data_IF_250376347989
#
_entry.id   IF_250376347989
#
_cell.length_a   1.000
_cell.length_b   1.000
_cell.length_c   1.000
_cell.angle_alpha   90.00
_cell.angle_beta   90.00
_cell.angle_gamma   90.00
#
_symmetry.space_group_name_H-M   'P 1'
#
loop_
_entity.id
_entity.type
_entity.pdbx_description
1 polymer ?
#
# COMPACT_ATOMS: atom_id res chain seq x y z
N UNK A 1 47.75 -55.98 16.43
CA UNK A 1 47.67 -56.32 14.88
C UNK A 1 46.31 -55.80 15.23
N UNK A 2 45.64 -54.69 15.15
CA UNK A 2 45.29 -53.65 13.95
C UNK A 2 43.81 -53.82 13.48
N UNK A 3 42.86 -53.07 14.01
CA UNK A 3 42.44 -51.78 12.81
C UNK A 3 41.00 -52.75 12.20
N UNK A 4 39.50 -52.59 12.33
CA UNK A 4 39.02 -51.03 12.18
C UNK A 4 37.65 -50.64 13.26
N UNK A 5 37.66 -50.10 13.78
CA UNK A 5 36.05 -49.57 14.24
C UNK A 5 36.30 -48.29 13.06
N UNK A 6 34.82 -48.29 12.39
CA UNK A 6 34.51 -47.54 11.63
C UNK A 6 32.83 -47.30 11.88
N UNK A 7 33.11 -45.71 12.12
CA UNK A 7 32.58 -44.48 11.07
C UNK A 7 30.72 -44.74 12.37
N UNK A 8 30.59 -43.55 12.68
CA UNK A 8 30.10 -42.80 12.35
C UNK A 8 30.39 -41.46 13.17
N UNK A 9 31.37 -40.22 13.30
CA UNK A 9 31.25 -38.68 13.53
C UNK A 9 29.96 -38.25 13.89
N UNK A 10 29.69 -38.47 14.92
CA UNK A 10 28.01 -37.09 14.66
C UNK A 10 28.85 -35.83 14.55
N UNK A 11 28.68 -35.40 13.46
CA UNK A 11 28.98 -33.72 12.67
C UNK A 11 28.43 -33.00 13.34
N UNK A 12 28.80 -32.40 13.93
CA UNK A 12 29.05 -31.13 14.84
C UNK A 12 28.27 -29.83 13.67
N UNK A 13 27.17 -30.62 13.55
CA UNK A 13 25.84 -29.55 12.44
C UNK A 13 25.82 -28.25 13.23
N UNK A 14 26.29 -27.16 13.54
CA UNK A 14 26.42 -25.91 14.07
C UNK A 14 25.30 -25.38 13.36
N UNK A 15 24.00 -24.85 14.40
CA UNK A 15 22.89 -24.22 13.02
C UNK A 15 23.74 -22.86 12.93
N UNK A 16 24.34 -22.36 12.53
CA UNK A 16 25.37 -21.20 12.06
C UNK A 16 25.46 -21.50 10.49
N UNK A 17 24.39 -21.49 9.44
CA UNK A 17 24.46 -20.60 7.76
C UNK A 17 22.96 -20.26 8.26
N UNK A 18 22.00 -19.19 8.96
CA UNK A 18 21.15 -18.22 8.90
C UNK A 18 21.17 -17.92 7.34
N UNK A 19 20.35 -18.51 6.41
CA UNK A 19 20.55 -17.83 4.96
C UNK A 19 19.98 -16.32 5.10
N UNK A 20 20.42 -15.44 4.64
CA UNK A 20 20.27 -13.99 4.40
C UNK A 20 18.61 -13.88 4.07
N UNK A 21 18.10 -13.44 5.27
CA UNK A 21 16.81 -12.55 5.62
C UNK A 21 15.49 -13.43 4.12
N UNK A 22 15.04 -14.47 4.54
CA UNK A 22 14.05 -14.80 3.60
C UNK A 22 12.95 -14.38 4.25
N UNK A 23 11.63 -13.62 3.21
CA UNK A 23 10.37 -13.05 4.44
C UNK A 23 9.59 -14.22 5.39
N UNK A 24 9.36 -13.28 6.41
CA UNK A 24 8.92 -14.06 7.82
C UNK A 24 7.29 -14.07 7.00
N UNK A 25 6.54 -14.97 7.68
CA UNK A 25 4.70 -15.26 7.50
C UNK A 25 4.75 -13.62 7.61
N UNK A 26 4.82 -13.42 8.98
CA UNK A 26 4.34 -12.20 8.85
C UNK A 26 4.79 -10.79 7.76
N UNK A 27 5.48 -11.20 7.06
CA UNK A 27 6.34 -10.30 6.11
C UNK A 27 5.21 -10.54 4.96
N UNK A 28 4.85 -11.25 4.46
CA UNK A 28 4.06 -11.93 3.64
C UNK A 28 2.14 -11.21 4.05
N UNK A 29 2.10 -11.83 4.95
CA UNK A 29 0.54 -11.11 5.83
C UNK A 29 0.59 -9.72 4.82
N UNK A 30 2.12 -8.90 5.78
CA UNK A 30 1.80 -7.32 5.96
C UNK A 30 2.34 -7.09 4.21
N UNK A 31 2.56 -7.61 3.08
CA UNK A 31 2.66 -7.29 1.92
C UNK A 31 1.33 -7.52 1.25
N UNK A 32 0.32 -8.73 1.71
CA UNK A 32 -1.10 -8.75 0.93
C UNK A 32 -2.12 -7.58 1.75
N UNK A 33 -1.65 -7.56 2.98
CA UNK A 33 -2.67 -6.70 3.31
C UNK A 33 -2.39 -5.05 3.05
N UNK A 34 -1.24 -4.43 3.15
CA UNK A 34 -0.80 -3.32 2.30
C UNK A 34 -1.52 -3.44 0.50
N UNK A 35 -0.82 -4.44 -0.07
CA UNK A 35 -1.70 -4.26 -1.31
C UNK A 35 -3.11 -3.81 -1.38
N UNK A 36 -3.78 -5.04 -0.57
CA UNK A 36 -5.27 -4.94 -0.64
C UNK A 36 -5.59 -3.05 0.43
N UNK A 37 -5.24 -2.78 0.94
CA UNK A 37 -5.19 -1.47 1.43
C UNK A 37 -5.16 -0.76 0.42
N UNK A 38 -3.63 -0.65 0.11
CA UNK A 38 -4.03 0.92 -0.93
C UNK A 38 -4.89 0.78 -2.31
N UNK A 39 -5.35 -1.12 -2.73
CA UNK A 39 -6.02 -1.12 -3.59
C UNK A 39 -7.56 -0.84 -3.50
N UNK A 40 -8.14 -0.66 -1.92
CA UNK A 40 -9.10 -0.13 -1.60
C UNK A 40 -9.37 1.41 -1.09
N UNK A 41 -8.56 2.00 -1.40
CA UNK A 41 -8.46 3.67 -1.20
C UNK A 41 -7.77 4.35 -2.47
N UNK A 42 -7.58 3.57 -4.12
CA UNK A 42 -7.07 4.32 -5.30
C UNK A 42 -8.72 5.22 -5.14
N UNK A 43 -7.82 6.58 -5.74
CA UNK A 43 -8.49 7.72 -6.68
C UNK A 43 -8.56 8.26 -7.80
N UNK A 44 -9.34 7.99 -8.52
CA UNK A 44 -10.50 7.85 -8.57
C UNK A 44 -10.87 6.08 -8.19
N UNK A 45 -12.11 5.96 -7.67
CA UNK A 45 -12.61 4.84 -7.34
C UNK A 45 -12.42 3.74 -8.24
N UNK A 46 -12.36 2.77 -8.04
CA UNK A 46 -12.39 1.01 -9.10
C UNK A 46 -13.79 0.17 -9.45
N UNK A 47 -14.32 0.29 -10.23
CA UNK A 47 -15.32 -0.84 -10.33
C UNK A 47 -15.16 -2.05 -10.05
N UNK A 48 -13.92 -2.32 -10.31
CA UNK A 48 -13.66 -3.98 -10.68
C UNK A 48 -12.03 -4.33 -10.08
N UNK A 49 -11.67 -3.36 -8.73
CA UNK A 49 -10.53 -4.11 -8.07
C UNK A 49 -11.12 -5.68 -7.48
N UNK A 50 -9.74 -6.37 -8.23
CA UNK A 50 -9.79 -7.58 -7.17
C UNK A 50 -9.31 -7.47 -5.73
N UNK A 51 -9.77 -8.03 -4.87
CA UNK A 51 -8.16 -8.63 -4.21
C UNK A 51 -6.98 -9.66 -4.20
N UNK A 52 -6.06 -9.07 -3.77
CA UNK A 52 -4.61 -9.66 -3.78
C UNK A 52 -4.43 -11.39 -2.54
N UNK A 53 -4.17 -11.44 -3.07
CA UNK A 53 -3.69 -12.98 -2.19
C UNK A 53 -2.37 -13.46 -2.61
N UNK A 54 -2.11 -14.04 -1.68
CA UNK A 54 -0.51 -14.77 -1.46
C UNK A 54 -0.22 -16.10 -2.84
N UNK A 55 0.92 -15.84 -3.30
CA UNK A 55 0.96 -17.10 -4.23
C UNK A 55 2.29 -17.59 -4.10
N UNK A 56 2.91 -18.54 -3.21
CA UNK A 56 4.07 -19.38 -3.53
C UNK A 56 5.21 -19.86 -4.46
N UNK A 57 4.47 -19.86 -5.86
CA UNK A 57 4.78 -20.36 -6.73
C UNK A 57 5.45 -18.64 -7.62
N UNK A 58 4.60 -17.30 -7.46
CA UNK A 58 5.31 -16.02 -7.40
C UNK A 58 6.52 -15.84 -6.62
N UNK A 59 6.28 -16.45 -5.26
CA UNK A 59 7.81 -15.93 -4.35
C UNK A 59 8.80 -16.95 -4.78
N UNK A 60 8.43 -18.19 -5.23
CA UNK A 60 9.55 -18.93 -5.49
C UNK A 60 10.25 -18.63 -6.79
N UNK A 61 9.75 -17.56 -7.73
CA UNK A 61 9.90 -16.91 -8.77
C UNK A 61 11.22 -16.01 -8.25
N UNK A 62 10.29 -15.13 -7.33
CA UNK A 62 10.93 -14.11 -7.22
C UNK A 62 12.51 -14.70 -6.25
N UNK A 63 12.19 -15.79 -5.71
CA UNK A 63 13.53 -15.97 -4.56
C UNK A 63 14.28 -16.58 -4.99
N UNK A 64 14.65 -16.77 -6.63
CA UNK A 64 15.30 -17.51 -7.55
C UNK A 64 16.08 -16.36 -8.03
N UNK A 65 15.48 -15.13 -8.22
CA UNK A 65 16.24 -14.02 -8.91
C UNK A 65 16.49 -12.92 -8.03
N UNK A 66 15.82 -12.79 -7.18
CA UNK A 66 16.79 -11.63 -6.22
C UNK A 66 18.04 -12.26 -5.63
N UNK A 67 18.53 -12.98 -5.42
CA UNK A 67 19.64 -14.07 -4.95
C UNK A 67 21.08 -13.70 -6.08
N UNK A 68 20.79 -13.09 -7.46
CA UNK A 68 21.69 -12.43 -8.49
C UNK A 68 22.02 -10.90 -7.65
N UNK A 69 21.52 -10.31 -6.47
CA UNK A 69 21.68 -8.79 -6.57
C UNK A 69 22.06 -8.04 -7.62
N UNK A 70 21.26 -7.65 -8.67
CA UNK A 70 21.27 -7.24 -9.63
C UNK A 70 20.11 -6.38 -9.07
N UNK A 71 20.21 -4.43 -9.26
CA UNK A 71 19.10 -4.07 -9.56
C UNK A 71 18.11 -3.53 -11.33
N UNK A 72 17.99 -4.57 -11.49
CA UNK A 72 17.23 -4.82 -12.63
C UNK A 72 16.35 -6.18 -12.81
N UNK A 73 15.05 -5.54 -13.94
CA UNK A 73 14.00 -6.27 -13.60
C UNK A 73 14.62 -8.50 -14.09
N UNK A 74 13.83 -8.91 -13.69
CA UNK A 74 13.95 -10.43 -14.49
C UNK A 74 13.88 -10.53 -16.05
N UNK A 75 15.21 -10.86 -16.48
CA UNK A 75 14.48 -11.04 -17.82
C UNK A 75 14.05 -12.13 -18.31
N UNK A 76 13.94 -13.20 -17.62
CA UNK A 76 13.61 -14.61 -17.97
C UNK A 76 11.57 -14.66 -17.33
N UNK A 77 11.49 -13.21 -16.87
CA UNK A 77 10.25 -13.44 -16.20
C UNK A 77 8.78 -13.44 -17.33
N UNK A 78 7.98 -14.14 -17.32
CA UNK A 78 7.04 -14.54 -18.70
C UNK A 78 5.71 -14.19 -18.08
N UNK A 79 5.19 -13.44 -18.94
CA UNK A 79 3.61 -13.16 -18.14
C UNK A 79 3.23 -12.77 -17.04
N UNK A 80 4.18 -12.32 -16.33
CA UNK A 80 4.66 -11.70 -15.21
C UNK A 80 4.38 -10.06 -14.59
N UNK A 81 3.87 -9.25 -13.94
CA UNK A 81 4.73 -8.39 -13.24
C UNK A 81 5.91 -8.46 -12.76
N UNK A 82 6.66 -7.21 -12.18
CA UNK A 82 7.27 -7.44 -11.30
C UNK A 82 7.70 -5.78 -10.52
N UNK A 83 7.59 -5.97 -9.04
CA UNK A 83 8.14 -4.66 -8.93
C UNK A 83 9.45 -5.03 -7.81
N UNK A 84 10.26 -3.90 -7.76
CA UNK A 84 11.95 -4.08 -6.94
C UNK A 84 11.66 -2.86 -5.71
N UNK A 85 12.66 -3.35 -4.82
CA UNK A 85 12.74 -2.17 -3.74
C UNK A 85 13.63 -2.84 -3.47
N UNK A 86 14.69 -1.60 -2.55
CA UNK A 86 15.85 -1.46 -2.24
C UNK A 86 16.21 -0.99 -0.98
N UNK A 87 16.82 -1.22 0.20
CA UNK A 87 16.95 -0.41 1.26
C UNK A 87 18.39 -0.86 1.99
N UNK A 88 19.09 0.22 2.92
CA UNK A 88 20.10 -0.48 3.08
C UNK A 88 20.05 -0.12 4.82
N UNK A 89 19.02 0.14 5.48
CA UNK A 89 18.21 0.04 6.41
C UNK A 89 17.67 -1.36 6.64
N UNK A 90 17.28 -1.38 8.10
CA UNK A 90 16.05 -2.52 8.11
C UNK A 90 15.22 -2.99 7.70
N UNK A 91 15.06 -4.12 6.99
CA UNK A 91 13.83 -4.33 6.34
C UNK A 91 12.65 -4.33 6.80
N UNK A 92 11.72 -3.36 5.98
CA UNK A 92 10.14 -4.06 6.22
C UNK A 92 9.28 -3.84 5.32
N UNK A 93 8.37 -4.39 5.05
CA UNK A 93 7.71 -4.92 3.75
C UNK A 93 6.49 -3.86 3.79
N UNK A 94 5.75 -3.36 5.09
CA UNK A 94 4.53 -2.11 4.79
C UNK A 94 5.63 -1.31 3.99
N UNK A 95 6.39 -0.63 4.82
CA UNK A 95 7.36 0.95 3.87
C UNK A 95 7.70 0.25 2.25
N UNK A 96 8.57 -1.26 1.95
CA UNK A 96 8.10 -1.53 0.86
C UNK A 96 6.93 -1.00 -0.31
N UNK A 97 6.23 -1.50 0.37
CA UNK A 97 4.74 -1.81 -0.48
C UNK A 97 4.30 -0.10 -0.41
N UNK A 98 4.51 0.48 1.08
CA UNK A 98 4.24 1.98 1.16
C UNK A 98 4.86 3.35 -0.16
N UNK A 99 6.23 2.64 -0.58
CA UNK A 99 7.16 3.32 -1.26
C UNK A 99 6.63 2.89 -2.64
N UNK A 100 5.95 2.09 -3.22
CA UNK A 100 5.68 1.70 -4.64
C UNK A 100 4.35 2.53 -4.51
N UNK A 101 3.20 2.32 -3.87
CA UNK A 101 2.34 3.00 -3.15
C UNK A 101 2.49 4.44 -3.52
N UNK A 102 3.29 5.37 -2.77
CA UNK A 102 3.69 6.79 -3.24
C UNK A 102 3.81 7.60 -4.50
N UNK A 103 4.10 6.42 -5.47
CA UNK A 103 4.15 7.02 -7.06
C UNK A 103 2.90 7.41 -7.30
N UNK A 104 1.81 7.24 -6.48
CA UNK A 104 0.85 7.56 -6.96
C UNK A 104 0.06 9.16 -7.00
N UNK A 105 0.94 9.92 -5.96
CA UNK A 105 1.28 11.08 -6.54
C UNK A 105 1.77 12.13 -8.13
N UNK A 106 2.87 11.19 -8.12
CA UNK A 106 3.19 11.73 -9.70
C UNK A 106 2.50 11.37 -10.68
N UNK A 107 1.43 10.49 -10.72
CA UNK A 107 0.60 9.73 -11.42
C UNK A 107 -0.76 10.33 -11.37
N UNK A 108 -1.19 10.37 -13.00
CA UNK A 108 -2.76 11.08 -13.55
C UNK A 108 -3.47 10.20 -13.98
N UNK A 109 -4.43 9.37 -13.58
CA UNK A 109 -5.21 8.44 -14.13
C UNK A 109 -6.23 9.03 -15.02
N UNK A 110 -6.36 10.06 -15.04
CA UNK A 110 -7.45 10.55 -16.51
C UNK A 110 -6.49 10.51 -17.86
N UNK A 111 -5.28 11.19 -17.58
CA UNK A 111 -4.19 10.82 -18.75
C UNK A 111 -3.55 9.96 -19.26
N UNK A 112 -3.88 8.92 -17.67
CA UNK A 112 -3.20 7.95 -17.89
C UNK A 112 -1.33 8.18 -17.99
N UNK A 113 -0.84 9.11 -17.57
CA UNK A 113 0.44 9.37 -17.62
C UNK A 113 1.30 9.55 -16.08
N UNK A 114 2.72 9.56 -16.27
CA UNK A 114 3.50 9.29 -15.31
C UNK A 114 4.05 11.44 -15.11
N UNK A 115 4.21 11.87 -14.15
CA UNK A 115 4.96 13.55 -14.49
C UNK A 115 6.44 12.90 -14.81
N UNK A 116 7.00 13.96 -15.71
CA UNK A 116 8.18 14.21 -16.63
C UNK A 116 9.26 13.54 -15.26
N UNK A 117 10.18 13.33 -15.78
CA UNK A 117 11.56 12.70 -14.69
C UNK A 117 10.63 11.36 -13.37
N UNK A 118 9.73 11.64 -13.88
CA UNK A 118 9.13 10.77 -12.35
C UNK A 118 8.80 9.08 -12.58
N UNK A 119 8.91 8.29 -11.77
CA UNK A 119 8.17 6.79 -12.25
C UNK A 119 7.11 6.23 -11.62
N UNK A 120 5.62 5.38 -11.86
CA UNK A 120 4.56 5.34 -11.33
C UNK A 120 4.15 3.62 -11.68
N UNK A 121 5.02 3.03 -12.09
CA UNK A 121 5.08 2.08 -12.48
C UNK A 121 4.87 0.53 -11.57
N UNK A 122 5.64 1.18 -10.14
CA UNK A 122 4.96 0.30 -9.13
C UNK A 122 3.64 0.18 -8.64
N UNK A 123 3.41 2.14 -8.66
CA UNK A 123 2.21 2.13 -8.32
C UNK A 123 0.88 1.54 -9.33
N UNK A 124 1.26 1.58 -10.47
CA UNK A 124 0.24 1.10 -11.82
C UNK A 124 0.08 -0.26 -11.15
N UNK A 125 0.91 -1.07 -11.17
CA UNK A 125 1.41 -2.66 -10.89
C UNK A 125 0.53 -2.84 -9.82
N UNK A 126 0.30 -2.15 -8.53
CA UNK A 126 0.31 -2.33 -7.06
C UNK A 126 -1.42 -2.19 -7.53
N UNK A 127 -2.29 -1.39 -7.75
CA UNK A 127 -3.46 -0.97 -8.01
C UNK A 127 -3.76 -1.64 -9.56
N UNK A 128 -3.14 -2.91 -9.77
CA UNK A 128 -4.07 -3.17 -11.15
C UNK A 128 -4.73 -3.97 -11.13
N UNK A 129 -5.85 -3.72 -11.26
CA UNK A 129 -6.84 -4.37 -10.45
C UNK A 129 -7.26 -5.93 -11.43
N UNK A 130 -6.94 -6.10 -12.38
CA UNK A 130 -6.79 -7.67 -12.55
C UNK A 130 -5.50 -8.54 -12.08
N UNK A 131 -4.59 -7.34 -11.78
CA UNK A 131 -3.68 -8.60 -10.72
C UNK A 131 -4.10 -8.98 -9.42
N UNK A 132 -4.03 -10.17 -9.35
CA UNK A 132 -4.94 -10.53 -7.66
C UNK A 132 -3.96 -11.84 -7.20
N UNK A 133 -2.92 -11.92 -7.82
CA UNK A 133 -1.64 -13.15 -7.15
C UNK A 133 -0.10 -12.15 -6.79
N UNK A 134 0.22 -12.17 -5.60
CA UNK A 134 1.38 -11.72 -5.57
C UNK A 134 2.38 -12.73 -4.66
N UNK A 135 3.76 -12.61 -5.21
CA UNK A 135 4.63 -13.85 -4.45
C UNK A 135 5.55 -13.03 -4.54
N UNK A 136 6.81 -12.56 -2.96
CA UNK A 136 8.22 -12.20 -3.31
C UNK A 136 8.85 -12.93 -2.20
N UNK A 137 10.24 -12.28 -2.60
CA UNK A 137 11.36 -12.82 -1.83
C UNK A 137 11.76 -11.76 -1.41
N UNK A 138 12.92 -11.65 -0.32
CA UNK A 138 13.73 -10.57 -0.26
C UNK A 138 15.37 -11.42 -0.08
N UNK A 139 16.35 -10.63 0.14
CA UNK A 139 17.52 -10.63 0.32
C UNK A 139 18.20 -9.72 0.17
N UNK A 140 19.22 -10.30 1.49
CA UNK A 140 20.66 -8.98 1.94
C UNK A 140 21.66 -9.16 1.15
N UNK A 141 22.16 -8.48 0.15
CA UNK A 141 23.08 -8.49 -0.77
C UNK A 141 24.32 -7.09 -0.30
N UNK A 142 25.40 -7.97 -0.10
CA UNK A 142 26.60 -7.15 0.27
C UNK A 142 26.71 -5.64 -0.50
N UNK A 143 26.68 -6.32 -1.85
CA UNK A 143 26.83 -5.32 -2.62
C UNK A 143 25.56 -5.85 -3.45
N UNK A 144 24.58 -4.49 -4.48
CA UNK A 144 23.95 -5.15 -5.41
C UNK A 144 24.84 -4.10 -6.82
N UNK A 145 24.69 -5.49 -8.47
CA UNK A 145 24.95 -4.35 -9.33
C UNK A 145 23.90 -3.53 -9.91
N UNK A 146 24.41 -2.09 -10.04
CA UNK A 146 23.36 -0.93 -10.05
C UNK A 146 23.44 0.05 -9.55
N UNK A 147 23.84 -0.34 -8.35
CA UNK A 147 23.68 0.73 -6.77
C UNK A 147 24.76 0.74 -6.64
N UNK A 148 25.25 2.29 -5.59
CA UNK A 148 26.25 2.64 -5.34
C UNK A 148 26.48 2.46 -3.97
N UNK A 149 25.96 1.59 -2.97
CA UNK A 149 25.64 1.53 -1.44
C UNK A 149 25.82 -0.06 -1.41
N UNK A 150 26.07 -0.10 -0.71
CA UNK A 150 26.45 -2.04 0.19
C UNK A 150 25.36 -2.40 1.72
N UNK A 151 25.11 -3.31 1.48
CA UNK A 151 24.18 -4.19 2.59
C UNK A 151 22.78 -3.70 2.85
N UNK A 152 22.28 -4.12 1.08
CA UNK A 152 21.32 -3.61 0.44
C UNK A 152 20.25 -5.38 0.53
N UNK A 153 19.50 -4.89 1.40
CA UNK A 153 17.69 -5.46 1.80
C UNK A 153 17.08 -5.38 0.54
N UNK A 154 17.23 -6.03 -0.61
CA UNK A 154 16.32 -6.00 -1.75
C UNK A 154 15.28 -7.05 -1.50
N UNK A 155 13.96 -6.46 -2.18
CA UNK A 155 12.70 -6.78 -2.12
C UNK A 155 12.42 -7.38 -3.96
N UNK A 156 11.85 -8.10 -4.25
CA UNK A 156 11.01 -8.45 -5.52
C UNK A 156 10.09 -8.77 -5.35
N UNK A 157 9.17 -8.14 -5.82
CA UNK A 157 7.23 -9.21 -5.84
C UNK A 157 7.17 -9.40 -6.77
N UNK A 158 6.76 -10.30 -7.58
CA UNK A 158 6.37 -11.07 -8.62
C UNK A 158 4.35 -10.85 -8.80
N UNK A 159 3.97 -10.51 -10.27
CA UNK A 159 2.50 -10.02 -10.06
C UNK A 159 1.96 -11.21 -11.21
N UNK A 160 0.60 -11.94 -10.77
CA UNK A 160 0.42 -12.47 -11.81
C UNK A 160 -1.45 -12.07 -11.81
N UNK A 161 -2.41 -12.17 -13.09
CA UNK A 161 -1.89 -11.48 -13.99
C UNK A 161 -0.93 -10.29 -14.13
N UNK A 162 0.19 -10.63 -15.29
CA UNK A 162 0.74 -9.10 -15.48
C UNK A 162 -0.02 -7.99 -15.75
N UNK A 163 0.31 -6.94 -14.80
CA UNK A 163 -0.43 -5.26 -15.03
C UNK A 163 0.36 -4.33 -15.86
N UNK A 164 0.17 -3.22 -16.06
CA UNK A 164 1.18 -2.60 -16.74
C UNK A 164 1.18 -2.61 -18.30
N UNK A 165 0.04 -2.48 -18.80
CA UNK A 165 -0.31 -2.90 -20.48
C UNK A 165 -0.11 -1.66 -21.20
N UNK A 166 1.43 -1.47 -22.20
CA UNK A 166 0.92 0.11 -22.65
C UNK A 166 0.15 0.62 -22.68
N UNK A 167 -0.63 1.82 -22.97
CA UNK A 167 -1.68 2.51 -23.19
C UNK A 167 -2.59 1.89 -22.41
N UNK A 168 -3.62 1.36 -21.47
CA UNK A 168 -4.23 0.64 -20.58
C UNK A 168 -4.23 1.45 -18.73
N UNK A 169 -5.00 1.72 -18.69
CA UNK A 169 -5.35 2.22 -17.36
C UNK A 169 -5.38 1.17 -16.55
N UNK A 170 -5.25 1.08 -14.81
CA UNK A 170 -4.41 0.28 -13.91
C UNK A 170 -5.90 -0.45 -13.80
N UNK A 171 -6.77 0.14 -13.67
CA UNK A 171 -8.40 -0.18 -13.34
C UNK A 171 -9.46 0.66 -13.79
N UNK A 172 -10.43 -0.11 -13.83
CA UNK A 172 -12.24 1.29 -14.50
C UNK A 172 -12.30 2.09 -13.30
N UNK A 173 -12.71 3.09 -13.87
CA UNK A 173 -13.48 4.06 -12.77
C UNK A 173 -14.49 4.07 -12.88
N UNK A 174 -15.33 3.72 -11.53
CA UNK A 174 -16.93 4.40 -10.89
C UNK A 174 -16.80 4.19 -10.05
N UNK A 175 -18.14 3.76 -9.40
CA UNK A 175 -18.47 2.96 -8.37
C UNK A 175 -17.93 1.32 -7.47
N UNK A 176 -17.42 1.59 -6.29
CA UNK A 176 -16.84 0.28 -6.25
C UNK A 176 -17.56 -0.98 -6.42
N UNK A 177 -17.23 -1.81 -6.56
CA UNK A 177 -17.77 -3.35 -6.80
C UNK A 177 -18.60 -3.23 -7.97
N UNK A 178 -18.91 -2.31 -8.43
CA UNK A 178 -20.10 -2.56 -9.51
C UNK A 178 -19.48 -3.58 -10.91
N UNK A 179 -18.56 -4.33 -10.97
CA UNK A 179 -17.88 -4.17 -12.52
C UNK A 179 -16.91 -5.67 -11.58
N UNK A 180 -17.28 -6.27 -11.15
CA UNK A 180 -16.49 -7.32 -10.58
C UNK A 180 -16.66 -8.89 -11.12
N UNK A 181 -15.26 -9.28 -11.27
CA UNK A 181 -15.64 -10.05 -11.96
C UNK A 181 -16.48 -11.98 -11.64
N UNK A 182 -16.82 -12.79 -12.01
CA UNK A 182 -17.48 -13.88 -12.32
C UNK A 182 -16.39 -14.66 -10.86
N UNK A 183 -17.25 -15.30 -9.83
CA UNK A 183 -16.96 -15.51 -8.59
C UNK A 183 -16.19 -14.39 -7.49
N UNK A 184 -16.09 -13.24 -7.86
CA UNK A 184 -15.76 -12.03 -7.34
C UNK A 184 -16.54 -11.51 -6.54
N UNK A 185 -18.06 -11.73 -6.52
CA UNK A 185 -19.26 -10.78 -5.93
C UNK A 185 -19.29 -10.10 -4.98
N UNK A 186 -18.83 -10.60 -4.13
CA UNK A 186 -18.41 -10.22 -2.61
C UNK A 186 -17.68 -8.57 -2.85
N UNK A 187 -18.30 -7.77 -2.31
CA UNK A 187 -17.61 -6.24 -2.19
C UNK A 187 -16.52 -6.70 -0.42
N UNK A 188 -15.73 -6.37 -0.08
CA UNK A 188 -15.14 -5.74 1.46
C UNK A 188 -14.19 -4.43 1.14
N UNK A 189 -14.30 -3.56 1.38
CA UNK A 189 -13.56 -2.55 1.63
C UNK A 189 -13.07 -2.01 0.08
N UNK A 190 -14.69 -1.97 -0.90
CA UNK A 190 -14.28 -1.17 -2.08
C UNK A 190 -13.53 -2.57 -3.18
N UNK A 191 -12.95 -3.62 -2.79
CA UNK A 191 -12.07 -4.63 -3.36
C UNK A 191 -13.08 -5.94 -3.70
N UNK A 192 -13.24 -6.56 -5.14
CA UNK A 192 -13.73 -7.27 -5.14
C UNK A 192 -13.29 -8.87 -4.85
N UNK A 193 -13.68 -9.40 -3.73
CA UNK A 193 -13.61 -10.73 -3.31
C UNK A 193 -14.33 -11.94 -3.16
N UNK A 194 -13.79 -13.12 -3.25
CA UNK A 194 -14.65 -14.05 -3.13
C UNK A 194 -15.70 -14.68 -1.70
N UNK A 195 -16.89 -15.60 -2.42
CA UNK A 195 -17.55 -15.94 -0.96
C UNK A 195 -16.82 -16.66 0.18
N UNK A 196 -15.79 -17.35 -0.76
CA UNK A 196 -14.55 -18.36 0.30
C UNK A 196 -13.99 -18.05 0.86
N UNK A 197 -13.78 -16.48 0.73
CA UNK A 197 -12.58 -15.95 1.74
C UNK A 197 -12.78 -14.87 2.50
N UNK A 198 -14.01 -15.39 3.39
CA UNK A 198 -14.12 -14.91 4.37
C UNK A 198 -13.86 -15.92 5.71
N UNK A 199 -12.81 -15.11 6.62
CA UNK A 199 -12.72 -15.64 7.82
C UNK A 199 -13.69 -16.34 8.35
N UNK A 200 -13.60 -17.68 9.15
CA UNK A 200 -15.01 -17.79 9.79
C UNK A 200 -15.15 -17.18 10.84
N UNK A 201 -16.06 -16.00 10.77
CA UNK A 201 -16.75 -15.42 11.93
C UNK A 201 -16.97 -16.32 13.56
N UNK A 202 -16.30 -15.94 14.36
CA UNK A 202 -16.97 -16.91 15.31
C UNK A 202 -17.97 -17.05 15.00
N UNK A 203 -18.62 -18.17 15.09
CA UNK A 203 -20.25 -18.27 15.35
C UNK A 203 -20.30 -18.58 17.59
N UNK A 204 -21.27 -17.08 17.73
CA UNK A 204 -21.43 -17.39 18.81
C UNK A 204 -22.65 -18.46 19.26
N UNK A 205 -22.09 -19.31 20.03
CA UNK A 205 -23.31 -20.47 20.37
C UNK A 205 -24.63 -19.74 20.27
N UNK A 206 -25.31 -20.13 19.35
CA UNK A 206 -26.37 -20.41 19.84
C UNK A 206 -27.46 -20.82 20.90
N UNK A 207 -27.91 -20.43 21.66
CA UNK A 207 -28.30 -20.38 22.76
C UNK A 207 -29.69 -21.39 22.52
N UNK A 208 -29.37 -22.71 22.92
CA UNK A 208 -30.77 -23.78 22.44
C UNK A 208 -31.90 -23.02 23.52
N UNK A 209 -32.60 -22.46 23.17
CA UNK A 209 -33.81 -22.16 24.16
C UNK A 209 -35.11 -23.26 23.93
N UNK A 210 -34.87 -24.61 24.20
CA UNK A 210 -36.04 -25.49 24.31
C UNK A 210 -37.41 -24.90 24.68
N UNK A 211 -38.42 -24.82 24.53
CA UNK A 211 -39.55 -24.28 24.46
C UNK A 211 -40.78 -25.18 23.93
N UNK A 212 -41.69 -26.08 24.49
CA UNK A 212 -42.06 -27.14 23.98
C UNK A 212 -43.80 -26.20 23.31
N UNK A 213 -43.68 -27.08 22.10
CA UNK A 213 -45.14 -26.56 21.49
C UNK A 213 -46.19 -26.97 22.05
N UNK A 214 -47.41 -25.86 22.16
CA UNK A 214 -48.61 -26.72 22.34
C UNK A 214 -49.66 -25.42 20.98
N UNK A 215 -51.22 -26.00 21.13
CA UNK A 215 -51.39 -26.44 19.70
C UNK A 215 -52.42 -25.32 19.14
N UNK A 216 -52.82 -25.51 17.64
CA UNK A 216 -53.29 -24.53 17.31
C UNK A 216 -54.91 -24.73 16.92
N UNK A 217 -55.42 -23.76 17.09
CA UNK A 217 -57.05 -22.96 16.52
C UNK A 217 -56.93 -22.24 15.20
N UNK A 218 -58.29 -22.84 14.91
CA UNK A 218 -58.22 -21.83 13.61
C UNK A 218 -58.86 -20.59 13.31
N UNK A 219 -58.81 -19.93 12.24
CA UNK A 219 -59.61 -18.87 11.53
C UNK A 219 -60.43 -17.54 12.06
N UNK A 220 -60.24 -16.97 11.17
CA UNK A 220 -59.95 -16.23 9.80
C UNK A 220 -59.58 -14.30 9.70
N UNK A 221 -58.98 -14.44 8.79
CA UNK A 221 -59.54 -12.65 7.92
C UNK A 221 -59.17 -11.40 8.72
N UNK A 222 -58.59 -10.56 7.89
CA UNK A 222 -58.26 -9.14 7.18
C UNK A 222 -58.93 -8.18 7.62
N UNK A 223 -58.99 -6.86 7.41
CA UNK A 223 -58.24 -6.50 6.23
C UNK A 223 -56.97 -5.20 6.01
N UNK A 224 -56.08 -4.39 5.36
CA UNK A 224 -55.34 -4.02 4.79
C UNK A 224 -55.68 -2.41 5.72
N UNK A 225 -54.54 -1.33 6.05
CA UNK A 225 -54.60 0.20 5.42
C UNK A 225 -53.15 0.44 5.27
N UNK A 226 -52.96 1.59 4.58
CA UNK A 226 -51.89 1.94 3.70
C UNK A 226 -51.36 3.02 4.61
N UNK A 227 -50.49 3.10 4.05
CA UNK A 227 -49.30 4.42 3.75
C UNK A 227 -49.75 6.32 4.33
N UNK A 228 -48.87 6.96 4.30
CA UNK A 228 -47.80 7.84 3.71
C UNK A 228 -46.84 8.07 4.97
N UNK A 229 -45.71 8.64 3.91
CA UNK A 229 -44.58 9.35 4.72
C UNK A 229 -44.75 10.81 4.81
N UNK A 230 -43.81 11.63 5.42
CA UNK A 230 -43.83 12.83 6.00
C UNK A 230 -41.97 13.18 6.41
N UNK A 231 -41.63 14.62 6.02
CA UNK A 231 -40.79 14.73 5.40
C UNK A 231 -39.41 15.44 5.76
N UNK A 232 -38.54 15.77 4.29
CA UNK A 232 -37.09 16.70 4.49
C UNK A 232 -37.71 17.78 5.10
N UNK A 233 -36.80 18.75 5.75
CA UNK A 233 -36.73 20.17 5.94
C UNK A 233 -34.88 21.05 5.92
N UNK A 234 -34.94 22.12 4.69
CA UNK A 234 -34.14 22.56 4.37
C UNK A 234 -34.00 24.04 5.63
N UNK A 235 -32.30 23.68 6.10
CA UNK A 235 -31.55 25.70 5.64
C UNK A 235 -32.12 26.01 7.21
N UNK A 236 -30.91 27.39 7.46
CA UNK A 236 -29.67 28.17 6.84
C UNK A 236 -29.16 28.91 7.47
N UNK A 237 -27.96 28.98 6.47
CA UNK A 237 -26.98 29.83 7.19
C UNK A 237 -27.14 31.52 7.44
N UNK A 238 -26.18 31.94 8.08
CA UNK A 238 -25.50 33.04 7.46
C UNK A 238 -24.08 33.26 8.54
N UNK A 239 -23.23 34.01 8.36
CA UNK A 239 -22.69 35.04 7.08
C UNK A 239 -21.12 35.61 7.09
N UNK A 240 -21.47 36.30 6.54
CA UNK A 240 -19.09 37.22 5.64
C UNK A 240 -19.27 38.14 6.83
N UNK A 241 -17.84 38.28 7.27
CA UNK A 241 -17.10 39.83 6.90
C UNK A 241 -15.81 39.67 7.20
N UNK A 242 -14.90 40.05 5.98
CA UNK A 242 -13.61 39.99 6.07
C UNK A 242 -12.91 41.44 6.59
N UNK A 243 -11.82 42.02 6.77
CA UNK A 243 -10.89 42.49 5.92
C UNK A 243 -9.52 42.29 5.68
N UNK A 244 -8.65 42.94 5.31
CA UNK A 244 -8.06 43.15 4.02
C UNK A 244 -6.45 42.68 3.72
N UNK A 245 -5.93 42.49 3.03
CA UNK A 245 -4.49 42.17 2.14
C UNK A 245 -3.56 43.32 2.24
N UNK A 246 -2.22 43.24 2.24
CA UNK A 246 -1.41 44.50 1.84
C UNK A 246 -0.42 43.42 0.98
N UNK A 247 -0.52 44.24 -0.53
CA UNK A 247 0.77 44.44 -1.71
C UNK A 247 1.92 44.94 -1.21
N UNK A 248 2.73 44.31 -2.12
CA UNK A 248 4.34 44.40 -2.36
C UNK A 248 4.79 43.92 -3.47
N UNK A 249 5.18 44.74 -4.38
CA UNK A 249 5.57 44.51 -5.95
C UNK A 249 7.54 44.45 -5.79
N UNK A 250 8.22 43.44 -5.75
CA UNK A 250 9.38 43.84 -6.25
C UNK A 250 10.05 42.88 -7.54
N UNK A 251 9.53 43.76 -8.68
CA UNK A 251 11.11 43.92 -9.63
C UNK A 251 12.40 43.38 -9.55
N UNK A 252 12.85 42.21 -9.86
CA UNK A 252 14.19 42.49 -10.04
C UNK A 252 14.51 40.78 -11.15
N UNK A 253 14.47 40.72 -12.35
CA UNK A 253 15.87 41.10 -13.23
C UNK A 253 16.45 39.69 -13.60
N UNK A 254 16.59 39.59 -15.05
CA UNK A 254 17.03 38.32 -15.74
C UNK A 254 18.94 38.69 -15.30
N UNK A 255 19.27 37.54 -15.87
CA UNK A 255 20.02 37.83 -17.13
C UNK A 255 20.22 36.42 -18.00
N UNK A 256 19.34 36.82 -18.91
CA UNK A 256 20.04 35.78 -20.11
C UNK A 256 21.54 35.34 -20.60
N UNK A 257 21.67 34.76 -21.09
CA UNK A 257 23.05 34.13 -21.59
C UNK A 257 22.52 33.43 -23.10
N UNK A 258 22.28 33.46 -24.10
CA UNK A 258 22.15 33.40 -25.40
C UNK A 258 23.40 32.74 -26.26
N UNK A 259 23.79 32.45 -27.73
CA UNK A 259 23.53 31.20 -28.05
C UNK A 259 24.69 30.78 -28.99
N UNK A 260 25.07 29.61 -30.25
CA UNK A 260 25.75 29.60 -31.10
C UNK A 260 25.45 28.00 -31.79
N UNK A 261 24.94 28.04 -32.60
CA UNK A 261 24.80 29.08 -33.71
C UNK A 261 24.39 28.05 -35.23
N UNK A 262 23.69 28.51 -36.48
CA UNK A 262 23.13 28.43 -37.44
C UNK A 262 23.51 27.44 -38.56
N UNK A 263 22.60 27.18 -39.14
CA UNK A 263 22.19 26.84 -40.78
C UNK A 263 20.91 26.10 -41.12
N UNK A 264 19.90 26.69 -42.05
CA UNK A 264 19.92 27.81 -43.16
C UNK A 264 19.51 27.22 -44.54
N UNK A 265 18.77 27.45 -44.70
CA UNK A 265 18.28 27.16 -46.31
C UNK A 265 16.72 27.66 -46.22
N UNK A 266 16.17 28.84 -46.91
CA UNK A 266 15.14 29.91 -47.41
C UNK A 266 14.08 29.02 -48.41
N UNK A 267 13.24 29.70 -48.65
CA UNK A 267 12.31 29.53 -49.73
C UNK A 267 10.97 28.69 -49.70
N UNK A 268 9.84 29.09 -49.36
CA UNK A 268 9.26 30.10 -50.21
C UNK A 268 7.54 29.96 -50.95
N UNK A 269 6.75 30.28 -50.98
CA UNK A 269 5.41 30.09 -51.42
C UNK A 269 4.13 30.60 -50.80
N UNK A 270 4.03 31.56 -51.40
CA UNK A 270 2.25 32.11 -51.27
C UNK A 270 1.24 31.76 -52.05
N UNK A 271 -0.09 31.44 -51.54
CA UNK A 271 -1.17 31.77 -52.00
C UNK A 271 -1.82 32.06 -51.12
N UNK A 272 -3.01 32.98 -51.62
CA UNK A 272 -4.25 33.73 -51.23
C UNK A 272 -5.62 33.58 -51.51
N UNK A 273 -6.39 34.13 -51.72
CA UNK A 273 -7.70 33.63 -51.72
C UNK A 273 -9.33 32.92 -51.18
N UNK A 274 -10.32 33.23 -50.76
CA UNK A 274 -10.46 34.37 -51.08
C UNK A 274 -12.20 34.72 -50.29
N UNK A 275 -12.51 35.60 -50.04
CA UNK A 275 -13.95 36.11 -49.52
C UNK A 275 -15.03 35.87 -49.87
N UNK A 276 -16.15 35.00 -49.12
CA UNK A 276 -17.31 35.80 -49.16
C UNK A 276 -17.84 35.89 -48.12
N UNK A 277 -19.21 37.10 -47.96
CA UNK A 277 -19.64 37.52 -47.13
C UNK A 277 -21.13 37.34 -46.42
N UNK A 278 -21.47 37.41 -45.57
CA UNK A 278 -22.98 37.19 -45.03
C UNK A 278 -23.54 38.04 -43.55
N UNK A 279 -24.05 38.94 -43.88
CA UNK A 279 -24.25 39.73 -42.94
C UNK A 279 -25.83 39.45 -42.29
N UNK A 280 -25.60 39.71 -40.94
CA UNK A 280 -27.17 39.43 -40.57
C UNK A 280 -26.60 40.64 -38.97
N UNK A 281 -27.84 41.59 -39.15
CA UNK A 281 -28.02 42.34 -38.27
C UNK A 281 -28.74 42.00 -36.83
N UNK A 282 -28.49 42.70 -35.72
CA UNK A 282 -27.92 43.18 -34.48
C UNK A 282 -29.35 42.63 -33.16
N UNK A 283 -29.55 42.45 -32.37
CA UNK A 283 -29.91 42.37 -30.87
C UNK A 283 -30.13 41.51 -30.28
N UNK A 284 -29.43 41.71 -28.68
CA UNK A 284 -29.64 41.14 -27.22
C UNK A 284 -28.29 41.35 -26.49
N UNK A 285 -28.35 43.06 -25.92
CA UNK A 285 -27.17 42.91 -24.69
C UNK A 285 -27.64 41.83 -23.70
N UNK A 286 -26.42 40.97 -23.43
CA UNK A 286 -26.04 40.07 -22.26
C UNK A 286 -25.12 40.54 -21.61
N UNK A 287 -25.40 40.41 -20.36
CA UNK A 287 -24.19 41.18 -19.04
C UNK A 287 -23.19 41.05 -19.50
N UNK A 288 -22.08 41.43 -19.10
CA UNK A 288 -20.57 41.20 -19.04
C UNK A 288 -20.38 39.94 -17.75
N UNK A 289 -19.69 38.99 -18.08
CA UNK A 289 -19.43 37.84 -17.36
C UNK A 289 -18.83 38.01 -15.95
N UNK A 290 -19.36 37.47 -14.97
CA UNK A 290 -18.57 37.17 -14.04
C UNK A 290 -17.66 36.63 -14.41
N UNK A 291 -16.69 37.16 -13.62
CA UNK A 291 -14.97 36.86 -13.50
C UNK A 291 -15.04 35.34 -12.91
N UNK A 292 -14.56 34.08 -13.15
CA UNK A 292 -14.55 32.89 -13.26
C UNK A 292 -13.07 32.98 -12.11
N UNK A 293 -13.74 33.27 -10.67
CA UNK A 293 -12.05 32.37 -10.16
C UNK A 293 -11.70 31.99 -10.53
N UNK A 294 -10.02 32.18 -10.90
CA UNK A 294 -9.26 30.73 -11.30
C UNK A 294 -9.43 29.56 -10.37
N UNK A 295 -9.40 28.41 -10.54
CA UNK A 295 -9.64 26.80 -9.71
C UNK A 295 -8.74 27.23 -8.92
N UNK A 296 -9.20 26.53 -7.31
CA UNK A 296 -7.59 26.81 -6.46
C UNK A 296 -6.62 25.98 -7.14
N UNK A 297 -5.26 26.33 -6.96
CA UNK A 297 -4.19 25.72 -7.76
C UNK A 297 -3.78 24.26 -7.05
N UNK A 298 -4.99 22.95 -7.60
CA UNK A 298 -4.71 22.14 -7.54
C UNK A 298 -3.39 21.41 -7.12
N UNK A 299 -2.11 21.94 -7.61
CA UNK A 299 -1.18 21.40 -7.33
C UNK A 299 -0.56 21.59 -5.84
N UNK A 300 -0.84 22.72 -5.05
CA UNK A 300 -0.46 23.29 -4.05
C UNK A 300 -1.11 22.35 -2.98
N UNK A 301 -2.54 21.85 -3.13
CA UNK A 301 -3.51 21.62 -2.36
C UNK A 301 -2.62 19.98 -1.98
N UNK A 302 -2.80 19.35 -3.56
CA UNK A 302 -2.07 17.90 -3.47
C UNK A 302 -0.34 18.10 -3.22
N UNK A 303 0.32 18.91 -3.22
CA UNK A 303 1.63 19.02 -2.51
C UNK A 303 1.60 18.82 -0.70
N UNK A 304 0.51 19.47 -0.17
CA UNK A 304 0.20 19.68 1.10
C UNK A 304 -0.52 18.34 1.51
N UNK A 305 -1.00 17.81 0.99
CA UNK A 305 -1.79 16.21 1.00
C UNK A 305 -0.60 15.41 1.13
N UNK A 306 0.22 15.32 -0.18
CA UNK A 306 1.28 14.58 -0.27
C UNK A 306 2.67 15.09 1.16
N UNK A 307 2.83 16.35 1.43
CA UNK A 307 3.44 16.30 2.79
C UNK A 307 2.80 15.74 4.15
N UNK A 308 1.58 16.14 4.18
CA UNK A 308 0.59 15.50 5.26
C UNK A 308 0.72 13.88 5.17
N UNK A 309 0.63 13.46 4.82
CA UNK A 309 0.69 11.96 4.16
C UNK A 309 2.02 11.66 4.65
N UNK A 310 2.98 11.89 4.13
CA UNK A 310 4.31 11.61 4.42
C UNK A 310 5.02 11.96 5.89
N UNK A 311 4.10 13.30 6.54
CA UNK A 311 4.42 13.49 7.92
C UNK A 311 3.78 12.54 8.85
N UNK A 312 2.56 11.74 8.31
CA UNK A 312 1.72 10.83 8.93
C UNK A 312 2.73 9.65 9.30
N UNK A 313 3.40 9.48 8.04
CA UNK A 313 4.16 7.94 8.12
C UNK A 313 5.02 8.24 9.04
N UNK A 314 6.13 9.14 8.87
CA UNK A 314 6.98 9.36 9.66
C UNK A 314 6.66 9.61 11.53
N UNK A 315 5.53 9.62 11.81
CA UNK A 315 4.98 9.71 12.62
C UNK A 315 4.62 8.13 13.32
N UNK A 316 3.83 7.68 12.25
CA UNK A 316 3.92 5.88 12.42
C UNK A 316 5.39 5.26 12.55
N UNK A 317 6.16 5.41 11.66
CA UNK A 317 7.39 5.15 12.17
C UNK A 317 7.94 5.37 13.29
N UNK A 318 7.92 5.98 13.61
CA UNK A 318 8.55 6.84 15.25
C UNK A 318 7.39 5.97 16.09
N UNK A 319 6.50 6.09 16.21
CA UNK A 319 5.62 5.10 17.09
C UNK A 319 5.81 3.76 17.27
N UNK A 320 6.14 2.99 16.00
CA UNK A 320 6.30 1.58 16.14
C UNK A 320 7.98 1.51 16.31
N UNK A 321 8.84 2.46 16.64
CA UNK A 321 10.48 2.19 16.75
C UNK A 321 10.51 2.45 18.22
N UNK A 322 9.03 3.56 19.02
CA UNK A 322 9.09 3.77 20.52
C UNK A 322 8.47 2.18 21.33
N UNK A 323 7.48 1.72 20.35
CA UNK A 323 7.02 0.44 21.08
C UNK A 323 7.86 -0.66 20.90
N UNK A 324 8.98 -0.39 19.87
CA UNK A 324 9.81 -1.65 19.71
C UNK A 324 10.72 -1.73 21.19
N UNK A 325 11.00 -0.85 21.34
CA UNK A 325 12.04 -0.13 22.36
C UNK A 325 11.90 -0.37 23.86
N UNK A 326 10.26 -0.13 23.95
CA UNK A 326 9.53 -0.26 25.12
C UNK A 326 9.61 -2.31 25.39
N UNK A 327 9.41 -2.56 24.35
CA UNK A 327 9.36 -4.17 23.75
C UNK A 327 10.39 -4.69 24.88
N UNK A 328 11.69 -4.31 24.22
CA UNK A 328 13.08 -4.57 24.15
C UNK A 328 13.52 -4.31 25.78
N UNK A 329 12.93 -3.13 26.56
CA UNK A 329 12.75 -2.74 27.88
C UNK A 329 12.48 -3.48 28.95
N UNK A 330 10.86 -4.00 28.53
CA UNK A 330 10.42 -5.69 29.20
C UNK A 330 10.98 -6.32 28.98
N UNK A 331 11.65 -6.83 27.60
CA UNK A 331 12.05 -8.24 27.93
C UNK A 331 13.32 -8.17 28.84
N UNK A 332 14.05 -7.13 28.60
CA UNK A 332 15.47 -6.57 29.33
C UNK A 332 14.88 -6.65 30.66
N UNK A 333 13.91 -6.13 31.16
CA UNK A 333 13.37 -6.31 32.68
C UNK A 333 13.08 -7.66 32.89
N UNK A 334 12.51 -8.59 32.19
CA UNK A 334 11.84 -9.90 32.09
C UNK A 334 12.92 -10.52 32.74
N UNK A 335 14.38 -10.49 31.70
CA UNK A 335 15.46 -11.66 32.12
C UNK A 335 16.31 -11.09 33.16
N UNK A 336 16.32 -9.67 33.35
CA UNK A 336 17.18 -9.81 35.20
C UNK A 336 16.08 -10.06 36.03
N UNK A 337 14.74 -9.74 36.34
CA UNK A 337 13.56 -10.97 37.24
C UNK A 337 13.98 -12.37 37.21
N UNK A 338 14.14 -12.88 36.27
CA UNK A 338 14.62 -14.38 35.86
C UNK A 338 15.39 -15.04 36.59
N UNK A 339 16.65 -13.97 36.37
CA UNK A 339 17.94 -14.39 36.92
C UNK A 339 17.91 -13.83 38.33
N UNK A 340 17.49 -12.38 38.74
CA UNK A 340 17.64 -12.56 40.39
C UNK A 340 16.58 -13.27 40.96
N UNK A 341 15.52 -14.10 40.67
CA UNK A 341 14.92 -14.96 40.89
C UNK A 341 15.85 -16.36 41.33
N UNK A 342 16.68 -16.84 39.97
CA UNK A 342 17.55 -17.65 40.16
C UNK A 342 18.39 -17.39 41.25
N UNK A 343 18.76 -16.79 41.39
CA UNK A 343 19.92 -16.01 42.30
C UNK A 343 19.39 -16.72 43.98
N UNK A 344 18.24 -15.38 44.19
CA UNK A 344 17.06 -16.32 45.73
C UNK A 344 17.03 -17.47 45.53
N UNK A 345 16.35 -18.23 44.99
CA UNK A 345 16.10 -19.11 45.17
C UNK A 345 17.35 -20.54 45.37
N UNK A 346 19.06 -19.64 45.06
CA UNK A 346 19.85 -20.90 44.88
C UNK A 346 20.71 -20.17 46.39
N UNK A 347 20.17 -19.21 46.98
CA UNK A 347 20.81 -18.74 48.35
C UNK A 347 19.93 -19.35 49.32
N UNK A 348 17.87 -19.39 49.14
CA UNK A 348 17.33 -20.01 50.05
C UNK A 348 17.60 -21.60 50.24
N UNK A 349 18.12 -21.93 49.15
CA UNK A 349 18.56 -23.47 49.54
C UNK A 349 19.98 -23.85 49.79
N UNK A 350 20.51 -23.11 50.14
CA UNK A 350 21.51 -23.10 51.16
C UNK A 350 21.54 -22.81 52.52
N UNK A 351 20.97 -21.37 52.61
CA UNK A 351 20.18 -21.75 53.80
C UNK A 351 19.70 -22.76 54.66
N UNK A 352 18.59 -23.27 53.61
CA UNK A 352 17.65 -24.62 53.98
C UNK A 352 18.75 -25.40 54.47
N UNK A 353 19.90 -25.84 53.50
CA UNK A 353 20.67 -27.09 54.34
C UNK A 353 21.49 -26.64 54.93
N UNK A 354 21.86 -25.54 55.40
CA UNK A 354 22.78 -25.16 56.52
C UNK A 354 21.71 -25.21 57.90
N UNK A 355 20.84 -24.93 57.86
CA UNK A 355 19.15 -25.16 59.23
C UNK A 355 18.83 -26.69 59.10
N UNK A 356 19.25 -27.39 58.29
CA UNK A 356 19.05 -28.88 58.17
C UNK A 356 19.90 -29.61 58.91
N UNK A 357 21.40 -29.21 58.80
CA UNK A 357 22.90 -29.92 59.48
C UNK A 357 22.56 -28.99 60.57
N UNK A 358 22.03 -28.09 61.14
CA UNK A 358 22.70 -28.08 63.02
C UNK A 358 21.47 -28.11 63.50
N UNK A 359 20.24 -28.44 62.65
CA UNK A 359 18.83 -29.25 63.70
C UNK A 359 19.25 -31.40 63.77
N UNK A 360 20.59 -31.41 63.12
CA UNK A 360 20.70 -32.90 63.31
C UNK A 360 22.10 -32.98 64.28
N UNK A 361 22.53 -31.83 64.91
CA UNK A 361 23.65 -32.10 65.84
C UNK A 361 23.16 -32.27 67.36
#
# INVERSE_FOLDING_TARGET
MLLWRAVVWASVLGPWLACGYQLTPEDQDSIVEFHNLYRSQVAPSATNMQGMSWDDELAGVAAGYVTSCVWDHNPNLVGMGENLFATNGPFNASKAITSWYLEHLDYSYHNNDCEEDKLCGHYTQLVWAETNLVGCASHLCELVEGLSFGDVNMLVCNYSPQGNFIGKKPYEEGEPCTNCPEGLQRCERNICVSEASAAPEPELPEGTTDTPSSPTTDTPSSPTTDTPSSPTTDGPQPGTDGPPTPTDDFTTKSPASEPDGSVGMETGGSVTAETDGGVISPDSERPLGAAFSPPPDLTLEREREIEEEREIEEEREREEEREREEEREREEEREVQRDGGAMAASSAALLSATLLLLLTL
#
